data_IF_725246971801
#
_entry.id   IF_725246971801
#
_cell.length_a   1.000
_cell.length_b   1.000
_cell.length_c   1.000
_cell.angle_alpha   90.00
_cell.angle_beta   90.00
_cell.angle_gamma   90.00
#
_symmetry.space_group_name_H-M   'P 1'
#
loop_
_entity.id
_entity.type
_entity.pdbx_description
1 polymer ?
#
# COMPACT_ATOMS: atom_id res chain seq x y z
N UNK A 1 -25.44 19.56 10.24
CA UNK A 1 -24.31 18.51 10.24
C UNK A 1 -23.40 18.82 11.38
N UNK A 2 -22.91 17.80 11.88
CA UNK A 2 -22.13 17.47 12.94
C UNK A 2 -20.11 17.83 12.58
N UNK A 3 -19.65 18.66 13.69
CA UNK A 3 -18.24 19.21 13.36
C UNK A 3 -17.49 17.73 12.24
N UNK A 4 -17.69 16.54 12.43
CA UNK A 4 -17.18 15.50 12.48
C UNK A 4 -18.03 14.84 10.85
N UNK A 5 -19.24 15.05 10.76
CA UNK A 5 -19.25 14.89 9.61
C UNK A 5 -18.99 15.80 8.14
N UNK A 6 -18.57 16.97 8.26
CA UNK A 6 -17.33 17.66 7.26
C UNK A 6 -16.39 17.14 7.54
N UNK A 7 -15.26 17.31 8.80
CA UNK A 7 -14.22 16.29 8.56
C UNK A 7 -14.29 14.96 7.81
N UNK A 8 -15.28 13.84 7.98
CA UNK A 8 -15.45 12.87 6.64
C UNK A 8 -15.22 13.53 5.70
N UNK A 9 -16.22 14.48 5.03
CA UNK A 9 -16.07 14.60 3.70
C UNK A 9 -15.28 15.12 3.05
N UNK A 10 -14.68 15.76 3.89
CA UNK A 10 -13.05 16.62 3.82
C UNK A 10 -12.22 15.62 3.18
N UNK A 11 -12.11 14.33 3.97
CA UNK A 11 -10.83 13.13 3.81
C UNK A 11 -11.35 12.75 2.94
N UNK A 12 -12.88 12.39 2.19
CA UNK A 12 -13.69 11.68 1.37
C UNK A 12 -13.07 12.41 0.29
N UNK A 13 -13.48 13.63 0.35
CA UNK A 13 -12.40 14.21 -1.23
C UNK A 13 -11.26 14.50 -1.40
N UNK A 14 -10.50 14.19 -0.45
CA UNK A 14 -9.16 14.11 -0.49
C UNK A 14 -8.72 12.84 -1.26
N UNK A 15 -9.16 11.78 -0.51
CA UNK A 15 -8.90 10.48 -1.12
C UNK A 15 -9.33 9.73 -2.67
N UNK A 16 -10.63 10.75 -2.99
CA UNK A 16 -11.07 10.92 -4.28
C UNK A 16 -10.01 11.64 -5.40
N UNK A 17 -9.82 12.98 -4.90
CA UNK A 17 -8.55 13.42 -5.51
C UNK A 17 -7.38 12.52 -5.60
N UNK A 18 -6.97 12.08 -4.32
CA UNK A 18 -5.44 10.97 -4.58
C UNK A 18 -5.67 9.92 -5.62
N UNK A 19 -7.15 9.51 -5.35
CA UNK A 19 -7.36 8.27 -6.66
C UNK A 19 -7.27 8.64 -7.96
N UNK A 20 -7.92 10.00 -8.55
CA UNK A 20 -7.71 10.69 -9.40
C UNK A 20 -5.91 11.15 -10.38
N UNK A 21 -5.63 11.22 -9.16
CA UNK A 21 -4.24 11.32 -9.39
C UNK A 21 -2.93 10.64 -9.64
N UNK A 22 -3.30 9.40 -9.26
CA UNK A 22 -2.38 8.17 -8.88
C UNK A 22 -2.62 7.15 -10.06
N UNK A 23 -4.24 7.31 -10.48
CA UNK A 23 -4.42 6.76 -12.05
C UNK A 23 -3.93 7.65 -13.33
N UNK A 24 -4.20 8.58 -13.18
CA UNK A 24 -3.66 9.45 -14.51
C UNK A 24 -1.66 9.13 -13.90
N UNK A 25 -1.35 9.88 -13.09
CA UNK A 25 0.21 9.34 -12.98
C UNK A 25 0.85 7.96 -13.74
N UNK A 26 -0.31 6.56 -13.06
CA UNK A 26 0.52 5.67 -13.80
C UNK A 26 0.12 5.60 -15.52
N UNK A 27 -1.26 6.01 -15.31
CA UNK A 27 -1.51 6.01 -17.29
C UNK A 27 -0.59 7.07 -17.88
N UNK A 28 0.33 7.62 -17.58
CA UNK A 28 1.44 8.62 -18.05
C UNK A 28 2.16 7.51 -18.11
N UNK A 29 2.75 6.92 -17.24
CA UNK A 29 4.06 5.74 -17.36
C UNK A 29 3.75 4.81 -18.01
N UNK A 30 2.14 4.37 -18.74
CA UNK A 30 2.21 3.24 -19.61
C UNK A 30 2.04 4.09 -21.11
N UNK A 31 1.29 5.11 -21.18
CA UNK A 31 1.95 5.89 -22.20
C UNK A 31 3.42 6.16 -22.56
N UNK A 32 4.33 6.46 -21.68
CA UNK A 32 5.30 6.76 -22.22
C UNK A 32 6.21 5.78 -22.06
N UNK A 33 5.76 4.16 -22.04
CA UNK A 33 6.54 2.98 -21.69
C UNK A 33 6.40 2.57 -23.69
N UNK A 34 5.48 2.56 -24.65
CA UNK A 34 5.36 2.38 -25.50
C UNK A 34 5.84 2.73 -26.37
N UNK A 35 6.87 2.00 -27.36
CA UNK A 35 7.88 3.03 -28.19
C UNK A 35 7.47 3.30 -29.35
N UNK A 36 6.26 2.85 -30.24
CA UNK A 36 5.17 3.21 -31.34
C UNK A 36 3.96 4.01 -30.84
N UNK A 37 3.60 4.10 -29.59
CA UNK A 37 2.64 5.01 -29.28
C UNK A 37 0.96 4.42 -29.32
N UNK A 38 1.45 2.69 -29.18
CA UNK A 38 -0.09 1.97 -29.71
C UNK A 38 -0.60 1.31 -28.39
N UNK A 39 0.00 1.37 -27.33
CA UNK A 39 -0.72 0.90 -26.16
C UNK A 39 -1.42 2.06 -25.05
N UNK A 40 -2.55 1.94 -25.09
CA UNK A 40 -3.59 3.23 -24.41
C UNK A 40 -4.20 2.25 -23.26
N UNK A 41 -3.16 1.52 -22.44
CA UNK A 41 -4.22 0.80 -21.60
C UNK A 41 -4.37 1.97 -20.16
N UNK A 42 -5.55 1.89 -19.81
CA UNK A 42 -6.23 2.80 -18.96
C UNK A 42 -6.66 2.17 -18.05
N UNK A 43 -7.02 2.88 -16.89
CA UNK A 43 -8.12 2.26 -15.64
C UNK A 43 -9.17 2.42 -16.28
N UNK A 44 -10.07 1.58 -15.84
CA UNK A 44 -11.05 1.43 -15.89
C UNK A 44 -11.92 1.08 -14.77
N UNK A 45 -12.94 2.07 -14.35
CA UNK A 45 -13.87 2.57 -13.28
C UNK A 45 -14.96 1.83 -12.98
N UNK A 46 -15.23 1.31 -11.86
CA UNK A 46 -15.96 0.29 -11.20
C UNK A 46 -16.78 1.42 -9.92
N UNK A 47 -17.95 1.41 -10.15
CA UNK A 47 -18.59 2.26 -9.31
C UNK A 47 -19.44 1.17 -8.27
N UNK A 48 -19.69 0.88 -7.14
CA UNK A 48 -20.39 0.41 -6.58
C UNK A 48 -20.72 0.86 -5.66
N UNK A 49 -22.21 0.49 -5.02
CA UNK A 49 -22.84 0.64 -3.45
C UNK A 49 -23.05 -0.82 -2.84
N UNK A 50 -23.42 -0.51 -1.12
CA UNK A 50 -23.68 -1.81 -0.50
C UNK A 50 -25.11 -1.22 -0.56
N UNK A 51 -25.67 -2.57 0.05
CA UNK A 51 -26.72 -2.73 0.80
C UNK A 51 -26.92 -1.74 2.21
N UNK A 52 -25.95 -2.17 3.07
CA UNK A 52 -25.51 -1.38 4.30
C UNK A 52 -25.27 -0.19 3.95
N UNK A 53 -25.32 0.23 2.95
CA UNK A 53 -24.46 1.98 3.14
C UNK A 53 -22.97 2.06 2.59
N UNK A 54 -23.15 3.14 2.40
CA UNK A 54 -21.58 3.41 1.72
C UNK A 54 -21.80 2.60 0.13
N UNK A 55 -20.04 2.77 -0.61
CA UNK A 55 -19.63 2.24 -1.70
C UNK A 55 -18.58 2.66 -1.74
N UNK A 56 -17.88 2.74 -3.15
CA UNK A 56 -16.78 2.30 -3.55
C UNK A 56 -16.51 3.12 -5.16
N UNK A 57 -15.51 2.97 -5.79
CA UNK A 57 -14.74 3.63 -6.76
C UNK A 57 -13.25 2.69 -7.16
N UNK A 58 -13.38 1.65 -7.46
CA UNK A 58 -12.20 0.50 -8.10
C UNK A 58 -12.01 0.80 -9.76
N UNK A 59 -10.62 1.42 -9.44
CA UNK A 59 -10.26 1.86 -10.91
C UNK A 59 -8.77 0.87 -11.03
N UNK A 60 -9.39 0.07 -12.46
CA UNK A 60 -7.94 -1.32 -11.91
C UNK A 60 -7.76 -1.05 -13.64
N UNK A 61 -6.24 -1.31 -13.63
CA UNK A 61 -5.43 -1.44 -15.02
C UNK A 61 -5.07 -3.30 -15.21
N UNK A 62 -5.01 -3.42 -16.63
CA UNK A 62 -4.61 -4.72 -16.70
C UNK A 62 -4.03 -4.99 -17.82
N UNK A 63 -3.09 -5.86 -18.43
CA UNK A 63 -2.75 -6.40 -19.74
C UNK A 63 -1.66 -5.13 -20.26
N UNK A 64 -1.27 -3.62 -20.08
CA UNK A 64 -0.33 -3.02 -19.70
C UNK A 64 1.22 -3.99 -20.67
N UNK A 65 1.97 -2.82 -21.10
CA UNK A 65 2.85 -3.03 -21.65
C UNK A 65 4.19 -3.08 -20.14
N UNK A 66 3.70 -1.85 -19.63
CA UNK A 66 4.53 -1.50 -18.46
C UNK A 66 3.87 -1.73 -16.80
N UNK A 67 2.81 -1.58 -16.66
CA UNK A 67 2.12 -1.93 -15.64
C UNK A 67 1.07 -3.02 -16.20
N UNK A 68 1.67 -4.11 -15.57
CA UNK A 68 0.86 -5.85 -16.17
C UNK A 68 -0.92 -6.00 -15.54
N UNK A 69 -0.47 -4.78 -13.94
CA UNK A 69 -1.63 -4.96 -13.07
C UNK A 69 -1.49 -3.84 -12.02
N UNK A 70 -2.47 -3.24 -12.57
CA UNK A 70 -2.93 -2.35 -11.15
C UNK A 70 -4.32 -1.54 -10.69
N UNK A 71 -4.35 -1.55 -8.83
CA UNK A 71 -5.33 -1.62 -9.07
C UNK A 71 -5.41 -0.53 -7.45
N UNK A 72 -6.37 0.53 -7.88
CA UNK A 72 -6.28 1.78 -7.09
C UNK A 72 -7.93 2.08 -6.77
N UNK A 73 -7.72 1.69 -5.43
CA UNK A 73 -9.43 1.35 -4.60
C UNK A 73 -9.97 2.68 -3.47
N UNK A 74 -10.77 3.36 -4.36
CA UNK A 74 -11.15 4.66 -2.60
C UNK A 74 -12.85 3.50 -2.35
N UNK A 75 -12.72 3.27 -0.86
CA UNK A 75 -14.08 2.97 -0.42
C UNK A 75 -14.48 3.89 0.96
N UNK A 76 -16.05 4.27 0.78
CA UNK A 76 -16.70 4.57 2.06
C UNK A 76 -17.32 3.90 2.37
N UNK A 77 -17.27 3.00 3.28
CA UNK A 77 -18.53 2.43 3.92
C UNK A 77 -18.95 2.51 5.20
N UNK A 78 -20.40 2.09 5.62
CA UNK A 78 -20.85 2.11 6.88
C UNK A 78 -21.18 0.53 7.16
N UNK A 79 -21.06 0.88 8.68
CA UNK A 79 -20.55 -0.29 9.68
C UNK A 79 -21.92 -0.14 10.75
N UNK A 80 -22.82 -0.67 10.51
CA UNK A 80 -23.77 -1.06 11.75
C UNK A 80 -23.33 -1.26 12.98
N UNK A 81 -22.59 -2.68 13.03
CA UNK A 81 -22.18 -2.84 14.42
C UNK A 81 -20.77 -3.19 14.22
N UNK A 82 -19.64 -2.65 14.62
CA UNK A 82 -18.71 -3.33 14.60
C UNK A 82 -18.13 -4.45 15.57
N UNK A 83 -17.41 -5.28 14.68
CA UNK A 83 -17.13 -6.72 15.01
C UNK A 83 -16.48 -7.03 16.02
N UNK A 84 -16.00 -7.58 16.87
CA UNK A 84 -15.49 -7.81 18.29
C UNK A 84 -13.88 -8.04 17.90
N UNK A 85 -13.56 -8.69 16.88
CA UNK A 85 -12.24 -8.69 16.11
C UNK A 85 -11.33 -7.23 15.72
N UNK A 86 -12.63 -6.44 15.55
CA UNK A 86 -11.70 -5.10 15.04
C UNK A 86 -11.85 -4.15 16.09
N UNK A 87 -12.43 -4.43 17.50
CA UNK A 87 -12.58 -3.56 18.44
C UNK A 87 -11.69 -3.60 19.75
N UNK A 88 -10.45 -5.12 19.34
CA UNK A 88 -9.28 -5.30 20.35
C UNK A 88 -8.99 -4.38 20.88
N UNK A 89 -8.60 -2.92 20.45
CA UNK A 89 -7.72 -1.85 21.13
C UNK A 89 -9.11 -0.94 21.74
N UNK A 90 -10.18 -1.16 21.51
CA UNK A 90 -11.14 0.07 21.56
C UNK A 90 -12.48 -0.89 22.13
N UNK A 91 -12.55 -2.14 22.99
CA UNK A 91 -13.37 -2.80 23.28
C UNK A 91 -14.89 -2.03 23.87
N UNK A 92 -14.66 -0.97 24.04
CA UNK A 92 -15.95 -0.05 23.87
C UNK A 92 -16.72 0.30 22.83
N UNK A 93 -16.06 -0.19 22.17
CA UNK A 93 -16.76 0.01 20.19
C UNK A 93 -17.32 -0.89 20.23
N UNK A 94 -17.18 -1.94 20.87
CA UNK A 94 -18.32 -3.01 20.01
C UNK A 94 -19.84 -2.91 20.02
N UNK A 95 -20.36 -3.03 18.99
CA UNK A 95 -21.88 -3.45 18.84
C UNK A 95 -22.08 -1.82 18.22
N UNK A 96 -20.80 -0.63 18.05
CA UNK A 96 -21.43 1.08 17.90
C UNK A 96 -21.14 0.26 16.24
N UNK A 97 -22.36 1.96 15.89
CA UNK A 97 -21.70 2.10 14.59
C UNK A 97 -20.80 2.74 13.86
N UNK A 98 -19.76 2.85 12.82
CA UNK A 98 -18.43 3.17 12.38
C UNK A 98 -19.04 3.98 10.85
N UNK A 99 -17.85 4.36 10.63
CA UNK A 99 -17.95 4.16 9.05
C UNK A 99 -15.94 4.27 8.65
N UNK A 100 -15.58 3.99 7.95
CA UNK A 100 -14.58 3.60 7.37
C UNK A 100 -14.55 3.83 5.88
N UNK A 101 -13.34 4.93 5.93
CA UNK A 101 -13.12 5.42 4.55
C UNK A 101 -11.55 4.97 4.10
N UNK A 102 -11.02 4.44 2.97
CA UNK A 102 -9.53 4.12 2.84
C UNK A 102 -9.37 4.41 0.79
N UNK A 103 -8.10 4.70 0.72
CA UNK A 103 -7.67 4.57 -0.75
C UNK A 103 -6.43 3.64 -0.84
N UNK A 104 -6.88 2.32 -1.22
CA UNK A 104 -5.90 1.15 -1.05
C UNK A 104 -5.35 0.79 -2.70
N UNK A 105 -4.14 0.74 -2.76
CA UNK A 105 -3.38 0.49 -3.85
C UNK A 105 -2.54 -0.43 -4.33
N UNK A 106 -2.20 -1.21 -5.28
CA UNK A 106 -0.99 -1.96 -5.52
C UNK A 106 -0.56 -1.88 -7.32
N UNK A 107 0.38 -1.97 -7.39
CA UNK A 107 1.06 -1.70 -9.10
C UNK A 107 1.83 -3.29 -9.10
N UNK A 108 1.51 -3.73 -9.83
CA UNK A 108 2.39 -5.05 -10.28
C UNK A 108 2.94 -4.49 -11.80
N UNK A 109 4.36 -4.30 -11.66
CA UNK A 109 4.89 -3.77 -13.15
C UNK A 109 5.66 -4.70 -13.71
N UNK A 110 5.51 -5.30 -15.08
CA UNK A 110 5.95 -6.53 -16.10
C UNK A 110 6.80 -6.53 -16.02
N UNK A 111 7.92 -5.40 -15.73
CA UNK A 111 9.80 -5.60 -16.11
C UNK A 111 10.19 -5.85 -14.56
N UNK A 112 10.94 -7.33 -14.13
CA UNK A 112 11.17 -7.32 -12.93
C UNK A 112 12.57 -6.46 -12.19
N UNK A 113 13.10 -5.29 -13.08
CA UNK A 113 13.31 -4.71 -12.31
C UNK A 113 12.93 -3.44 -11.85
N UNK A 114 11.57 -3.09 -11.87
CA UNK A 114 10.64 -2.39 -11.33
C UNK A 114 9.91 -3.11 -9.86
N UNK A 115 9.99 -2.66 -8.93
CA UNK A 115 9.33 -3.09 -7.73
C UNK A 115 7.92 -2.75 -7.95
N UNK A 116 7.01 -4.07 -7.39
CA UNK A 116 6.16 -4.09 -7.07
C UNK A 116 5.79 -3.02 -5.68
N UNK A 117 4.71 -2.13 -5.84
CA UNK A 117 4.55 -1.03 -5.13
C UNK A 117 3.03 -0.88 -3.90
N UNK A 118 2.97 -1.07 -3.07
CA UNK A 118 1.94 -0.90 -2.01
C UNK A 118 1.65 0.21 -1.34
N UNK A 119 0.78 0.85 -1.44
CA UNK A 119 0.05 1.96 -0.39
C UNK A 119 -1.49 1.66 -0.05
N UNK A 120 -1.55 2.50 1.43
CA UNK A 120 -2.74 2.23 1.87
C UNK A 120 -3.45 3.64 3.15
N UNK A 121 -4.31 4.14 2.57
CA UNK A 121 -4.62 5.67 3.45
C UNK A 121 -6.10 5.37 3.83
N UNK A 122 -6.82 5.35 5.14
CA UNK A 122 -7.57 5.29 5.77
C UNK A 122 -8.09 5.97 7.30
N UNK A 123 -9.16 6.53 7.50
CA UNK A 123 -9.88 6.86 8.37
C UNK A 123 -10.79 6.02 8.73
N UNK A 124 -10.95 5.87 10.19
CA UNK A 124 -11.88 4.89 10.81
C UNK A 124 -12.79 6.22 11.89
N UNK A 125 -13.85 5.93 11.80
CA UNK A 125 -14.55 6.76 12.82
C UNK A 125 -16.08 6.28 13.34
N UNK A 126 -15.73 5.66 14.74
CA UNK A 126 -16.38 5.12 15.91
C UNK A 126 -17.33 6.23 15.97
N UNK A 127 -19.16 5.89 16.20
CA UNK A 127 -19.82 6.74 16.38
C UNK A 127 -20.20 6.29 18.10
N UNK A 128 -19.81 6.80 18.98
CA UNK A 128 -19.59 6.97 20.51
C UNK A 128 -20.79 7.53 20.79
N UNK A 129 -21.17 7.81 21.81
CA UNK A 129 -22.57 8.42 22.71
C UNK A 129 -22.36 9.69 22.78
N UNK A 130 -21.10 10.12 23.21
CA UNK A 130 -20.76 11.53 23.51
C UNK A 130 -19.41 12.31 22.83
N UNK A 131 -18.56 11.24 22.13
CA UNK A 131 -18.04 11.77 21.21
C UNK A 131 -17.53 10.66 19.82
N UNK A 132 -16.97 11.14 18.52
CA UNK A 132 -16.95 10.31 18.03
C UNK A 132 -15.18 9.45 18.28
N UNK A 133 -15.01 8.32 18.12
CA UNK A 133 -13.72 7.70 18.47
C UNK A 133 -13.18 7.64 17.23
N UNK A 134 -12.27 8.21 16.40
CA UNK A 134 -11.36 8.14 15.06
C UNK A 134 -9.97 7.79 15.36
N UNK A 135 -9.15 7.56 14.34
CA UNK A 135 -8.00 7.23 14.34
C UNK A 135 -7.53 7.03 12.36
N UNK A 136 -6.30 7.41 12.05
CA UNK A 136 -6.01 7.09 10.52
C UNK A 136 -5.36 6.02 10.70
N UNK A 137 -4.91 5.48 9.50
CA UNK A 137 -3.89 4.18 9.33
C UNK A 137 -3.35 4.17 7.81
N UNK A 138 -1.85 3.77 7.79
CA UNK A 138 -1.72 3.54 6.16
C UNK A 138 -0.65 3.18 5.93
N UNK A 139 0.01 4.11 4.83
CA UNK A 139 1.66 3.54 4.78
C UNK A 139 1.88 3.17 3.30
N UNK A 140 2.85 3.26 3.01
CA UNK A 140 3.52 2.48 1.81
C UNK A 140 4.74 1.78 1.96
N UNK A 141 4.62 0.67 0.91
CA UNK A 141 5.55 -0.72 1.32
C UNK A 141 6.65 -0.62 -0.12
N UNK A 142 7.59 -1.14 -0.45
CA UNK A 142 8.31 -1.33 -1.76
C UNK A 142 8.46 -2.95 -1.49
N UNK A 143 7.99 -3.52 -2.66
CA UNK A 143 8.65 -4.99 -3.19
C UNK A 143 9.63 -5.46 -4.19
N UNK A 144 10.68 -4.80 -4.26
CA UNK A 144 11.84 -5.45 -5.65
C UNK A 144 11.86 -6.43 -5.47
N UNK A 145 12.12 -7.16 -7.04
CA UNK A 145 12.59 -8.25 -7.19
C UNK A 145 14.08 -8.48 -7.55
N UNK A 146 14.78 -7.14 -7.87
CA UNK A 146 16.29 -6.94 -8.57
C UNK A 146 16.20 -5.63 -7.74
N UNK A 147 16.86 -5.30 -6.31
CA UNK A 147 16.40 -3.86 -5.99
C UNK A 147 17.91 -3.09 -6.38
N UNK A 148 18.09 -2.07 -6.31
CA UNK A 148 19.37 -1.28 -6.23
C UNK A 148 19.40 -0.58 -4.78
N UNK A 149 20.54 -0.51 -4.53
CA UNK A 149 20.73 0.27 -2.89
C UNK A 149 20.37 1.77 -3.33
N UNK A 150 20.65 1.95 -4.60
CA UNK A 150 19.88 3.44 -4.85
C UNK A 150 19.10 3.91 -4.86
N UNK A 151 17.96 3.03 -5.17
CA UNK A 151 16.30 2.95 -5.44
C UNK A 151 16.06 2.50 -3.87
N UNK A 152 16.21 1.75 -3.07
CA UNK A 152 16.23 2.27 -1.45
C UNK A 152 16.56 2.97 -0.97
N UNK A 153 17.59 3.61 -0.96
CA UNK A 153 18.02 5.21 -0.35
C UNK A 153 16.78 6.27 -0.72
N UNK A 154 16.65 6.08 -2.42
CA UNK A 154 16.13 6.91 -2.39
C UNK A 154 14.49 6.81 -1.78
N UNK A 155 14.04 5.34 -2.04
CA UNK A 155 12.38 5.44 -1.19
C UNK A 155 12.50 5.79 0.02
N UNK A 156 13.36 4.90 0.85
CA UNK A 156 13.43 5.62 2.51
C UNK A 156 13.73 6.97 2.94
N UNK A 157 14.39 7.71 1.70
CA UNK A 157 14.65 9.43 1.92
C UNK A 157 13.21 9.73 1.73
N UNK A 158 12.78 9.54 0.85
CA UNK A 158 11.39 9.81 0.52
C UNK A 158 10.19 10.17 1.94
N UNK A 159 10.26 8.43 2.32
CA UNK A 159 9.63 8.23 3.37
C UNK A 159 10.10 8.83 4.60
N UNK A 160 11.24 9.66 4.80
CA UNK A 160 11.75 10.52 5.80
C UNK A 160 11.48 11.78 5.93
N UNK A 161 11.37 12.29 4.53
CA UNK A 161 11.11 13.47 4.27
C UNK A 161 9.88 14.00 4.39
N UNK A 162 8.56 13.50 4.61
CA UNK A 162 7.56 13.14 4.92
C UNK A 162 6.93 13.41 5.89
N UNK A 163 7.53 12.37 6.49
CA UNK A 163 7.77 12.61 8.54
C UNK A 163 8.10 13.20 9.06
N UNK A 164 9.36 13.83 8.67
CA UNK A 164 10.20 15.23 9.36
C UNK A 164 9.63 16.44 9.98
N UNK A 165 8.62 17.12 9.00
CA UNK A 165 7.55 17.79 9.48
C UNK A 165 6.77 17.96 10.60
N UNK A 166 6.70 16.65 11.02
CA UNK A 166 5.76 15.38 12.16
C UNK A 166 6.77 14.91 12.94
N UNK A 167 7.92 15.25 13.15
CA UNK A 167 9.16 14.92 14.38
C UNK A 167 9.89 14.05 13.54
N UNK A 168 11.21 14.03 14.60
CA UNK A 168 12.21 13.37 14.10
C UNK A 168 12.56 11.85 14.50
N UNK A 169 11.15 11.55 15.49
CA UNK A 169 10.95 9.78 15.50
C UNK A 169 9.90 9.09 14.85
N UNK A 170 9.09 10.28 13.76
CA UNK A 170 8.10 9.48 13.39
C UNK A 170 8.62 8.71 12.14
N UNK A 171 9.83 8.89 11.51
CA UNK A 171 9.83 7.80 10.78
C UNK A 171 10.43 6.62 10.96
N UNK A 172 11.31 6.44 11.94
CA UNK A 172 12.15 5.50 12.45
C UNK A 172 10.68 4.57 13.50
N UNK A 173 9.85 4.98 13.89
CA UNK A 173 8.87 4.87 14.18
C UNK A 173 7.78 3.69 13.26
N UNK A 174 7.89 4.54 12.30
CA UNK A 174 6.60 3.88 11.39
C UNK A 174 7.58 2.88 10.40
N UNK A 175 8.33 3.31 10.09
CA UNK A 175 9.37 2.06 9.10
C UNK A 175 9.72 0.94 10.17
N UNK A 176 10.14 1.05 11.69
CA UNK A 176 10.34 -0.34 11.90
C UNK A 176 8.80 -1.06 12.35
N UNK A 177 7.80 -0.06 12.65
CA UNK A 177 6.60 -0.71 12.44
C UNK A 177 5.78 -1.62 10.67
N UNK A 178 6.79 -0.82 10.01
CA UNK A 178 6.70 -1.36 8.43
C UNK A 178 7.28 -3.00 8.23
N UNK A 179 8.66 -3.17 8.80
CA UNK A 179 9.75 -3.92 8.88
C UNK A 179 8.75 -5.30 9.58
N UNK A 180 7.96 -4.92 10.67
CA UNK A 180 7.67 -5.92 11.65
C UNK A 180 6.32 -6.40 10.86
N UNK A 181 5.20 -5.20 10.69
CA UNK A 181 4.17 -5.72 9.72
C UNK A 181 4.10 -6.59 8.29
N UNK A 182 5.25 -6.24 7.56
CA UNK A 182 5.40 -6.99 6.05
C UNK A 182 6.79 -8.28 6.26
N UNK A 183 6.52 -8.77 7.98
CA UNK A 183 7.02 -9.90 7.84
C UNK A 183 6.98 -11.23 7.67
N UNK A 184 7.09 -12.16 6.62
CA UNK A 184 6.27 -13.47 6.77
C UNK A 184 7.25 -14.26 7.11
N UNK A 185 6.13 -14.77 8.41
CA UNK A 185 6.71 -15.39 9.77
C UNK A 185 7.11 -17.34 9.27
N UNK A 186 6.59 -17.53 8.54
CA UNK A 186 7.01 -18.77 7.78
C UNK A 186 7.57 -19.19 6.87
N UNK A 187 8.54 -18.16 6.29
CA UNK A 187 9.57 -17.98 5.67
C UNK A 187 10.50 -17.31 6.12
N UNK A 188 10.49 -16.79 7.26
CA UNK A 188 11.81 -16.16 7.29
C UNK A 188 11.71 -14.93 6.84
N UNK A 189 11.30 -14.35 5.89
CA UNK A 189 12.09 -13.19 5.42
C UNK A 189 10.93 -12.05 5.47
N UNK A 190 11.54 -10.98 4.97
CA UNK A 190 10.39 -9.69 4.64
C UNK A 190 9.62 -9.70 3.23
N UNK A 191 8.71 -8.87 3.34
CA UNK A 191 8.09 -8.75 1.78
C UNK A 191 8.89 -8.28 0.72
N UNK A 192 9.33 -6.99 1.63
CA UNK A 192 10.08 -6.19 0.36
C UNK A 192 11.41 -5.66 1.21
N UNK A 193 11.46 -4.24 1.08
CA UNK A 193 12.50 -3.32 1.61
C UNK A 193 11.73 -2.15 2.87
N UNK A 194 10.51 -2.72 2.88
CA UNK A 194 9.60 -1.52 3.73
C UNK A 194 9.36 -0.42 3.38
N UNK A 195 9.21 0.89 3.86
CA UNK A 195 8.82 1.96 3.76
C UNK A 195 7.77 2.36 4.80
N UNK A 196 7.03 3.10 5.36
CA UNK A 196 6.42 3.61 5.94
C UNK A 196 4.76 2.21 6.42
N UNK A 197 4.54 1.94 7.57
CA UNK A 197 3.64 1.51 8.21
C UNK A 197 3.07 2.23 10.05
N UNK A 198 1.65 2.55 9.62
CA UNK A 198 1.09 2.76 11.09
C UNK A 198 -0.26 2.90 10.93
N UNK A 199 -0.68 2.91 12.27
CA UNK A 199 -2.26 2.47 12.63
C UNK A 199 -2.04 3.42 13.95
N UNK A 200 -3.96 3.70 14.62
CA UNK A 200 -4.21 4.34 15.48
C UNK A 200 -3.02 5.74 15.52
N UNK A 201 -3.21 6.69 14.40
CA UNK A 201 -2.76 7.76 14.25
C UNK A 201 -3.78 8.81 14.73
N UNK A 202 -4.06 8.96 15.74
CA UNK A 202 -5.26 10.12 16.64
C UNK A 202 -4.23 10.60 17.71
N UNK A 203 -5.23 11.59 18.46
CA UNK A 203 -4.90 12.52 19.40
C UNK A 203 -4.07 11.76 20.49
N UNK A 204 -4.84 10.72 21.25
CA UNK A 204 -4.03 10.43 22.27
C UNK A 204 -2.70 9.12 21.83
N UNK A 205 -2.53 8.92 20.79
CA UNK A 205 -1.23 8.36 20.19
C UNK A 205 -0.02 8.81 20.07
N UNK A 206 -0.41 10.13 19.43
CA UNK A 206 0.26 11.02 19.05
C UNK A 206 0.10 12.50 19.63
N UNK A 207 -0.72 12.93 20.29
CA UNK A 207 -0.46 14.25 20.88
C UNK A 207 -1.26 15.26 19.57
N UNK A 208 -1.06 14.99 18.18
CA UNK A 208 -1.76 15.59 17.49
C UNK A 208 -3.17 15.71 17.10
N UNK A 209 -4.04 17.23 17.72
CA UNK A 209 -5.14 17.24 16.73
C UNK A 209 -5.89 16.38 15.35
N UNK A 210 -7.09 16.45 15.17
CA UNK A 210 -7.19 16.23 14.04
C UNK A 210 -6.75 16.38 12.81
N UNK A 211 -6.85 17.78 12.52
CA UNK A 211 -6.14 18.27 11.32
C UNK A 211 -4.60 18.04 10.85
N UNK A 212 -3.91 17.91 12.61
CA UNK A 212 -2.49 17.96 11.65
C UNK A 212 -2.34 16.54 11.67
N UNK A 213 -3.20 15.29 12.31
CA UNK A 213 -3.54 13.95 11.63
C UNK A 213 -3.29 13.73 10.35
N UNK A 214 -4.34 14.35 10.01
CA UNK A 214 -4.89 14.34 8.44
C UNK A 214 -3.79 15.02 7.47
N UNK A 215 -3.71 16.34 7.62
CA UNK A 215 -2.03 17.43 7.26
C UNK A 215 -0.68 15.84 7.22
N UNK A 216 -0.86 15.19 7.61
CA UNK A 216 0.37 13.86 7.65
C UNK A 216 -0.35 12.71 6.51
N UNK A 217 -1.51 12.28 7.03
CA UNK A 217 -1.98 11.57 6.15
C UNK A 217 -2.12 11.92 4.69
N UNK A 218 -2.50 13.23 4.40
CA UNK A 218 -1.84 13.66 3.30
C UNK A 218 -0.52 14.08 2.73
N UNK A 219 0.24 14.49 3.27
CA UNK A 219 1.69 14.14 3.49
C UNK A 219 1.89 13.04 2.85
N UNK A 220 2.02 11.92 3.40
CA UNK A 220 1.92 10.12 3.07
C UNK A 220 1.16 9.90 2.00
N UNK A 221 0.05 10.24 1.43
CA UNK A 221 -0.82 9.72 0.30
C UNK A 221 -0.23 10.01 -0.74
N UNK A 222 0.09 11.50 -0.96
CA UNK A 222 0.68 12.32 -2.34
C UNK A 222 2.12 11.74 -2.38
N UNK A 223 2.99 11.96 -1.05
CA UNK A 223 4.39 11.28 -1.84
C UNK A 223 4.79 10.12 -1.75
N UNK A 224 3.41 8.78 -1.94
CA UNK A 224 3.80 7.96 -2.30
C UNK A 224 4.17 8.00 -3.83
N UNK A 225 4.11 8.76 -4.80
CA UNK A 225 4.55 9.32 -6.32
C UNK A 225 5.82 9.66 -6.07
N UNK A 226 6.52 10.19 -5.47
CA UNK A 226 7.31 11.26 -5.07
C UNK A 226 8.25 9.76 -5.38
N UNK A 227 8.27 8.86 -4.06
CA UNK A 227 8.59 7.59 -4.32
C UNK A 227 8.92 6.36 -5.28
N UNK A 228 7.51 6.55 -6.29
CA UNK A 228 7.52 5.58 -6.81
C UNK A 228 7.88 5.66 -8.77
N UNK A 229 7.40 7.10 -8.94
CA UNK A 229 8.13 7.81 -10.65
C UNK A 229 9.19 7.69 -10.83
N UNK A 230 10.10 8.20 -9.99
CA UNK A 230 11.67 7.97 -10.17
C UNK A 230 12.08 6.49 -10.50
N UNK A 231 12.32 5.65 -9.98
CA UNK A 231 12.34 4.37 -9.74
C UNK A 231 11.44 3.87 -11.06
N UNK A 232 10.21 4.29 -11.77
CA UNK A 232 9.88 3.96 -13.07
C UNK A 232 10.80 4.14 -14.00
N UNK A 233 10.03 5.57 -14.02
CA UNK A 233 11.52 6.22 -15.03
C UNK A 233 12.67 5.66 -15.36
N UNK A 234 13.58 5.55 -14.50
CA UNK A 234 14.48 4.56 -14.84
C UNK A 234 14.86 3.32 -14.77
N UNK A 235 13.81 2.32 -14.45
CA UNK A 235 13.31 0.81 -14.67
C UNK A 235 13.01 0.44 -15.32
N UNK A 236 11.58 0.76 -15.70
CA UNK A 236 10.87 0.44 -16.93
C UNK A 236 10.98 0.00 -18.66
N UNK A 237 12.05 0.16 -18.55
CA UNK A 237 13.31 0.42 -20.00
C UNK A 237 14.37 -0.74 -19.91
N UNK A 238 14.36 -0.84 -18.68
CA UNK A 238 15.84 -1.86 -18.59
C UNK A 238 15.59 -3.19 -18.89
N UNK A 239 16.58 -4.02 -19.79
CA UNK A 239 16.34 -5.61 -20.75
C UNK A 239 16.32 -6.45 -19.67
N UNK A 240 15.56 -7.39 -19.52
CA UNK A 240 15.63 -8.33 -18.81
C UNK A 240 15.49 -9.86 -19.37
N UNK A 241 15.60 -10.41 -18.58
CA UNK A 241 15.64 -12.45 -19.48
C UNK A 241 14.81 -13.02 -19.00
N UNK A 242 14.10 -14.38 -19.60
CA UNK A 242 13.49 -14.63 -19.13
C UNK A 242 13.55 -15.49 -17.52
N UNK A 243 15.06 -15.63 -17.47
CA UNK A 243 14.94 -16.41 -15.87
C UNK A 243 14.78 -15.19 -15.14
N UNK A 244 14.69 -13.97 -15.53
CA UNK A 244 14.87 -12.85 -14.27
C UNK A 244 12.84 -12.56 -14.13
N UNK A 245 12.11 -12.83 -15.28
CA UNK A 245 10.76 -13.26 -15.14
C UNK A 245 10.23 -13.95 -14.45
N UNK A 246 10.91 -15.44 -14.18
CA UNK A 246 10.70 -16.31 -13.70
C UNK A 246 10.76 -16.15 -12.29
N UNK A 247 11.66 -15.96 -11.82
CA UNK A 247 12.25 -15.45 -10.84
C UNK A 247 11.23 -14.25 -9.98
N UNK A 248 10.62 -13.25 -10.95
CA UNK A 248 9.50 -12.11 -10.11
C UNK A 248 8.19 -12.73 -9.93
N UNK A 249 7.59 -14.13 -11.08
CA UNK A 249 6.58 -14.82 -10.44
C UNK A 249 7.07 -15.77 -9.41
N UNK A 250 8.13 -16.23 -9.22
CA UNK A 250 8.28 -17.24 -7.62
C UNK A 250 8.30 -16.07 -6.28
N UNK A 251 8.55 -14.80 -6.65
CA UNK A 251 8.55 -13.81 -5.41
C UNK A 251 7.36 -13.22 -5.34
N UNK A 252 6.44 -13.11 -6.55
CA UNK A 252 5.00 -12.74 -6.62
C UNK A 252 4.34 -13.66 -5.46
N UNK A 253 4.78 -14.96 -5.82
CA UNK A 253 4.18 -16.01 -4.48
C UNK A 253 3.98 -15.45 -3.18
N UNK A 254 5.40 -15.41 -2.77
CA UNK A 254 5.75 -14.45 -1.06
C UNK A 254 4.56 -13.03 -1.19
N UNK A 255 4.57 -12.66 -1.92
CA UNK A 255 3.49 -11.16 -2.40
C UNK A 255 2.20 -12.09 -1.86
N UNK A 256 1.31 -12.86 -2.33
CA UNK A 256 0.22 -13.37 -2.63
C UNK A 256 -0.03 -14.02 -1.00
N UNK A 257 1.15 -15.09 -0.89
CA UNK A 257 1.45 -15.39 0.62
C UNK A 257 1.06 -14.75 1.97
N UNK A 258 1.71 -13.54 1.95
CA UNK A 258 1.68 -12.05 2.63
C UNK A 258 0.03 -12.41 2.54
N UNK A 259 -0.06 -11.46 1.57
CA UNK A 259 -1.67 -10.82 1.21
C UNK A 259 -3.10 -11.79 2.32
N UNK A 260 -2.51 -13.24 1.80
CA UNK A 260 -3.60 -14.13 1.81
C UNK A 260 -3.76 -14.46 3.29
N UNK A 261 -2.48 -14.79 3.99
CA UNK A 261 -2.06 -15.05 5.15
C UNK A 261 -2.33 -13.78 6.63
N UNK A 262 -1.45 -12.87 6.04
CA UNK A 262 -0.91 -12.10 7.15
C UNK A 262 -1.93 -10.83 7.05
N UNK A 263 -2.26 -10.06 5.58
CA UNK A 263 -2.39 -8.68 5.92
C UNK A 263 -4.05 -8.59 6.34
N UNK A 264 -4.20 -7.57 7.64
CA UNK A 264 -5.15 -7.89 8.39
C UNK A 264 -6.00 -6.98 7.38
N UNK A 265 -6.22 -6.20 6.40
CA UNK A 265 -7.00 -5.50 5.51
C UNK A 265 -7.81 -6.61 4.99
N UNK A 266 -7.07 -7.13 4.23
CA UNK A 266 -7.39 -8.29 3.23
C UNK A 266 -8.51 -9.05 3.82
N UNK A 267 -8.15 -9.88 5.01
CA UNK A 267 -8.68 -10.94 6.20
C UNK A 267 -9.67 -10.04 6.84
N UNK A 268 -9.39 -8.91 7.00
CA UNK A 268 -11.22 -8.10 7.70
C UNK A 268 -12.17 -8.23 6.49
N UNK A 269 -11.87 -7.59 4.84
CA UNK A 269 -12.27 -6.97 4.37
C UNK A 269 -13.42 -8.77 3.62
N UNK A 270 -12.34 -9.82 3.44
CA UNK A 270 -13.22 -11.18 3.30
C UNK A 270 -13.94 -11.68 4.16
N UNK A 271 -13.97 -11.74 5.49
CA UNK A 271 -14.48 -11.85 6.55
C UNK A 271 -15.41 -11.29 6.78
N UNK A 272 -15.69 -10.11 6.52
CA UNK A 272 -17.03 -8.58 6.99
C UNK A 272 -17.46 -8.79 6.00
N UNK A 273 -17.96 -9.51 4.88
CA UNK A 273 -18.56 -9.88 3.95
C UNK A 273 -18.48 -8.79 2.57
N UNK A 274 -16.81 -8.19 2.69
CA UNK A 274 -16.03 -6.87 1.59
C UNK A 274 -16.27 -7.24 0.21
N UNK A 275 -16.59 -6.79 -0.90
CA UNK A 275 -16.46 -6.63 -2.12
C UNK A 275 -14.66 -7.75 -2.59
N UNK A 276 -15.28 -9.45 -2.76
CA UNK A 276 -13.91 -9.93 -2.79
C UNK A 276 -13.76 -9.54 -4.16
N UNK A 277 -14.23 -8.93 -5.23
CA UNK A 277 -13.39 -8.14 -6.43
C UNK A 277 -12.23 -6.95 -6.14
N UNK A 278 -12.70 -6.56 -5.30
CA UNK A 278 -11.80 -5.10 -5.22
C UNK A 278 -10.96 -5.37 -3.98
N UNK A 279 -10.90 -6.66 -3.31
CA UNK A 279 -9.96 -6.82 -2.21
C UNK A 279 -8.98 -7.53 -2.86
N UNK A 280 -9.58 -8.39 -3.43
CA UNK A 280 -8.62 -9.63 -4.38
C UNK A 280 -7.89 -9.04 -5.62
N UNK A 281 -8.12 -7.33 -6.22
CA UNK A 281 -6.95 -6.86 -7.25
C UNK A 281 -5.45 -6.77 -6.72
N UNK A 282 -5.68 -6.69 -5.27
CA UNK A 282 -4.02 -6.66 -4.92
C UNK A 282 -3.07 -7.45 -5.26
N UNK A 283 -3.45 -8.53 -6.04
CA UNK A 283 -3.10 -9.68 -6.43
C UNK A 283 -1.95 -9.54 -7.66
N UNK A 284 -1.07 -9.91 -7.56
CA UNK A 284 -0.37 -10.14 -9.28
C UNK A 284 -1.19 -11.33 -10.04
N UNK A 285 -1.21 -10.59 -11.19
CA UNK A 285 -1.77 -11.63 -12.19
C UNK A 285 -1.38 -12.81 -12.63
N UNK A 286 -0.13 -13.15 -12.25
CA UNK A 286 0.54 -14.73 -12.31
C UNK A 286 1.73 -14.63 -10.79
N UNK A 287 1.78 -15.64 -10.45
CA UNK A 287 2.75 -16.11 -9.52
C UNK A 287 2.71 -17.22 -9.82
N UNK A 288 3.98 -17.94 -9.54
CA UNK A 288 4.62 -19.34 -9.01
C UNK A 288 4.95 -19.91 -7.67
N UNK A 289 5.37 -20.74 -7.40
CA UNK A 289 5.86 -21.86 -6.11
C UNK A 289 6.57 -22.57 -7.12
N UNK A 290 8.40 -23.06 -6.46
CA UNK A 290 8.89 -23.76 -7.00
C UNK A 290 9.07 -24.61 -5.68
N UNK A 291 9.32 -25.84 -5.39
CA UNK A 291 9.73 -26.50 -4.43
C UNK A 291 11.02 -26.62 -4.22
N UNK A 292 11.41 -26.59 -2.71
CA UNK A 292 12.79 -25.95 -2.35
C UNK A 292 13.70 -25.32 -2.99
N UNK A 293 12.84 -24.10 -3.79
CA UNK A 293 13.96 -23.41 -4.37
C UNK A 293 15.13 -22.69 -3.73
N UNK A 294 16.27 -22.86 -3.73
CA UNK A 294 17.25 -21.75 -3.44
C UNK A 294 18.08 -21.53 -4.72
N UNK A 295 18.33 -20.25 -4.34
CA UNK A 295 19.32 -19.05 -5.38
C UNK A 295 20.77 -19.32 -5.24
N UNK A 296 21.41 -19.39 -6.50
CA UNK A 296 22.98 -19.46 -6.39
C UNK A 296 23.25 -18.90 -5.77
N UNK A 297 24.46 -19.03 -4.58
CA UNK A 297 25.02 -18.45 -3.77
C UNK A 297 25.92 -17.00 -4.97
N UNK A 298 25.59 -15.73 -4.53
CA UNK A 298 26.85 -14.69 -5.06
C UNK A 298 25.45 -14.21 -6.67
N UNK A 299 24.51 -14.57 -6.90
CA UNK A 299 22.92 -14.24 -8.15
C UNK A 299 22.57 -13.07 -7.30
N UNK A 300 22.10 -12.72 -8.30
CA UNK A 300 20.97 -10.87 -7.51
C UNK A 300 19.91 -11.91 -7.07
N UNK A 301 19.66 -12.72 -7.41
CA UNK A 301 18.28 -13.63 -6.82
C UNK A 301 18.78 -13.93 -5.23
N UNK A 302 19.86 -14.48 -4.81
CA UNK A 302 20.57 -14.41 -3.95
C UNK A 302 20.56 -13.08 -2.98
N UNK A 303 21.12 -12.56 -2.97
CA UNK A 303 21.60 -11.26 -2.78
C UNK A 303 20.35 -10.71 -2.32
N UNK A 304 19.18 -10.46 -3.20
CA UNK A 304 17.99 -10.16 -2.55
C UNK A 304 17.29 -10.66 -1.27
N UNK A 305 17.47 -11.99 -1.26
CA UNK A 305 17.27 -12.50 0.11
C UNK A 305 17.95 -12.56 1.26
N UNK A 306 19.63 -12.45 1.25
CA UNK A 306 20.15 -12.39 2.06
C UNK A 306 20.96 -11.29 2.47
N UNK A 307 20.58 -9.85 1.80
CA UNK A 307 20.85 -8.85 1.62
C UNK A 307 19.67 -8.04 2.00
N UNK A 308 18.67 -7.30 0.89
CA UNK A 308 17.63 -6.56 0.99
C UNK A 308 16.30 -7.18 1.94
N UNK A 309 16.51 -8.15 1.83
CA UNK A 309 15.00 -8.35 3.05
C UNK A 309 15.31 -8.91 4.34
N UNK A 310 16.43 -7.82 4.62
CA UNK A 310 16.74 -8.17 6.34
C UNK A 310 16.25 -6.19 6.60
N UNK A 311 16.07 -5.90 7.49
CA UNK A 311 15.45 -4.92 8.13
C UNK A 311 16.75 -4.05 8.27
N UNK A 312 16.72 -2.87 7.65
CA UNK A 312 18.31 -1.95 7.82
C UNK A 312 17.70 -0.99 7.66
N UNK A 313 18.89 0.27 7.98
CA UNK A 313 18.71 1.80 8.19
C UNK A 313 19.30 1.98 6.66
N UNK A 314 18.37 2.00 5.59
CA UNK A 314 18.93 2.25 4.61
C UNK A 314 19.20 3.79 3.98
N UNK A 315 19.19 5.04 4.90
CA UNK A 315 19.56 6.10 5.37
C UNK A 315 20.93 6.21 5.51
N UNK A 316 21.32 5.45 6.07
CA UNK A 316 23.04 5.12 6.99
C UNK A 316 24.20 4.01 6.17
N UNK A 317 23.52 3.77 4.81
CA UNK A 317 23.70 2.06 4.67
C UNK A 317 25.77 2.21 3.72
N UNK A 318 25.58 3.24 3.83
CA UNK A 318 26.92 3.81 3.15
C UNK A 318 27.69 4.50 4.17
N UNK A 319 27.45 4.69 5.22
CA UNK A 319 28.36 5.22 6.80
C UNK A 319 29.20 4.19 7.44
#
# INVERSE_FOLDING_TARGET
MTDYSKKIQEVRKFLLILQDNICRALEEQELKGGIDGSSEEKFTADIWERNEGGGGRSCVMSGGRVIEKAGVMFSHIHINQMPAAATQRYPELVGKKAEALGLSLVVHPKNPNVPTSHANIRLFVAHADNNPVWWFGGGFDLTPFYPTIEDCVHWHKVCHDLCQPFGDDVYPKYKAWCDDYFYLKHRCEARGVGGLFFDDVNTQNTGWDFERCFDFIKAVGSGYLDGILPIFNKRKHMPYTQKQREFQLYRRGRYVEFNLIYDRGTLFGLQSGGRTESILVSMPPCASWSYCYEPEAGSAEFELTDFYLKAKDWLNINQ
#
